data_IF_895536452594
#
_entry.id   IF_895536452594
#
_cell.length_a   1.000
_cell.length_b   1.000
_cell.length_c   1.000
_cell.angle_alpha   90.00
_cell.angle_beta   90.00
_cell.angle_gamma   90.00
#
_symmetry.space_group_name_H-M   'P 1'
#
loop_
_entity.id
_entity.type
_entity.pdbx_description
1 polymer ?
#
# COMPACT_ATOMS: atom_id res chain seq x y z
N UNK A 1 -16.40 28.71 -24.99
CA UNK A 1 -15.16 27.44 -24.85
C UNK A 1 -14.74 27.69 -23.60
N UNK A 2 -16.01 26.96 -22.55
CA UNK A 2 -15.21 27.26 -21.27
C UNK A 2 -14.66 26.10 -21.00
N UNK A 3 -12.76 26.51 -20.55
CA UNK A 3 -12.18 25.15 -20.32
C UNK A 3 -12.43 24.64 -18.87
N UNK A 4 -13.03 23.61 -18.46
CA UNK A 4 -13.42 22.68 -17.37
C UNK A 4 -11.46 22.50 -16.89
N UNK A 5 -11.19 23.09 -15.83
CA UNK A 5 -9.91 22.96 -15.27
C UNK A 5 -10.44 21.03 -14.96
N UNK A 6 -9.48 20.30 -15.20
CA UNK A 6 -9.25 19.20 -14.26
C UNK A 6 -8.40 19.47 -13.50
N UNK A 7 -8.31 19.53 -12.12
CA UNK A 7 -7.50 19.68 -11.56
C UNK A 7 -7.23 18.33 -10.57
N UNK A 8 -6.29 17.80 -11.63
CA UNK A 8 -5.14 16.51 -11.36
C UNK A 8 -3.78 16.91 -10.54
N UNK A 9 -4.32 16.56 -9.34
CA UNK A 9 -3.47 16.91 -7.95
C UNK A 9 -3.83 15.41 -7.40
N UNK A 10 -3.15 15.15 -6.71
CA UNK A 10 -2.94 13.39 -5.85
C UNK A 10 -4.30 14.68 -4.81
N UNK A 11 -5.46 13.38 -4.73
CA UNK A 11 -6.44 13.77 -3.91
C UNK A 11 -5.67 12.87 -2.37
N UNK A 12 -5.29 14.29 -1.57
CA UNK A 12 -4.92 13.90 -0.24
C UNK A 12 -6.42 13.26 0.33
N UNK A 13 -5.90 12.10 1.13
CA UNK A 13 -7.19 11.42 2.03
C UNK A 13 -7.26 12.50 3.03
N UNK A 14 -8.98 12.95 2.85
CA UNK A 14 -9.51 13.69 3.83
C UNK A 14 -8.86 12.70 5.70
N UNK A 15 -8.76 13.97 6.84
CA UNK A 15 -8.25 13.42 7.84
C UNK A 15 -9.70 12.20 8.43
N UNK A 16 -10.70 12.80 8.17
CA UNK A 16 -12.14 12.18 8.65
C UNK A 16 -11.89 10.47 7.81
N UNK A 17 -11.46 10.38 7.06
CA UNK A 17 -11.33 9.21 6.51
C UNK A 17 -10.28 7.82 6.83
N UNK A 18 -9.47 8.87 7.61
CA UNK A 18 -8.23 7.97 8.39
C UNK A 18 -8.63 7.02 9.84
N UNK A 19 -9.79 7.53 10.82
CA UNK A 19 -10.65 6.29 11.76
C UNK A 19 -11.62 5.35 11.06
N UNK A 20 -11.54 5.33 9.64
CA UNK A 20 -12.14 4.45 8.82
C UNK A 20 -11.45 3.69 8.30
N UNK A 21 -9.96 4.04 7.66
CA UNK A 21 -8.91 3.17 7.43
C UNK A 21 -8.67 1.98 8.94
N UNK A 22 -8.23 2.79 10.02
CA UNK A 22 -7.89 2.03 11.16
C UNK A 22 -9.07 1.09 11.75
N UNK A 23 -9.86 1.07 11.30
CA UNK A 23 -11.17 0.49 11.37
C UNK A 23 -10.79 -0.87 10.87
N UNK A 24 -11.02 -0.65 9.00
CA UNK A 24 -10.72 -1.52 8.27
C UNK A 24 -9.25 -2.70 8.61
N UNK A 25 -8.16 -1.97 8.92
CA UNK A 25 -7.34 -2.76 9.60
C UNK A 25 -7.39 -3.27 10.76
N UNK A 26 -8.74 -3.35 11.52
CA UNK A 26 -8.64 -3.67 12.64
C UNK A 26 -7.07 -3.29 13.88
N UNK A 27 -6.61 -2.07 13.37
CA UNK A 27 -5.87 -1.32 14.24
C UNK A 27 -6.13 -0.90 15.39
N UNK A 28 -5.99 -1.34 16.89
CA UNK A 28 -6.88 -0.64 18.14
C UNK A 28 -6.20 0.91 18.28
N UNK A 29 -6.41 1.61 18.17
CA UNK A 29 -4.92 2.96 18.55
C UNK A 29 -6.08 3.87 19.45
N UNK A 30 -4.96 4.14 20.58
CA UNK A 30 -6.04 5.12 21.60
C UNK A 30 -6.36 6.21 20.47
N UNK A 31 -7.41 7.29 20.95
CA UNK A 31 -7.67 8.44 20.19
C UNK A 31 -6.59 9.53 20.64
N UNK A 32 -5.71 9.90 21.49
CA UNK A 32 -4.52 9.99 21.69
C UNK A 32 -3.87 10.22 20.22
N UNK A 33 -3.47 8.85 19.66
CA UNK A 33 -2.46 9.09 18.64
C UNK A 33 -2.87 9.34 17.36
N UNK A 34 -4.35 9.30 16.91
CA UNK A 34 -5.05 9.68 16.00
C UNK A 34 -4.21 10.84 14.95
N UNK A 35 -4.48 12.45 15.65
CA UNK A 35 -3.85 12.96 15.49
C UNK A 35 -2.27 12.93 14.38
N UNK A 36 -1.61 11.78 15.33
CA UNK A 36 -0.06 11.73 14.54
C UNK A 36 0.03 10.41 13.27
N UNK A 37 -0.69 9.90 13.16
CA UNK A 37 -0.96 8.93 11.80
C UNK A 37 -1.86 8.87 10.59
N UNK A 38 -2.93 10.39 11.26
CA UNK A 38 -3.11 11.72 10.11
C UNK A 38 -1.76 12.05 9.97
N UNK A 39 -0.98 13.08 10.01
CA UNK A 39 -0.12 13.62 10.07
C UNK A 39 1.38 12.48 9.02
N UNK A 40 1.46 11.49 9.99
CA UNK A 40 2.02 10.29 8.90
C UNK A 40 1.95 9.78 7.86
N UNK A 41 0.49 9.61 7.46
CA UNK A 41 -0.31 9.03 6.38
C UNK A 41 -0.38 10.10 5.05
N UNK A 42 0.07 11.46 5.80
CA UNK A 42 -0.16 12.38 4.97
C UNK A 42 1.41 12.47 3.69
N UNK A 43 2.26 12.23 4.94
CA UNK A 43 3.91 11.78 4.32
C UNK A 43 3.67 10.45 3.50
N UNK A 44 2.91 9.73 3.79
CA UNK A 44 3.01 8.37 2.82
C UNK A 44 2.42 8.49 1.85
N UNK A 45 1.39 9.14 1.45
CA UNK A 45 0.71 9.66 0.47
C UNK A 45 1.21 10.86 -0.63
N UNK A 46 2.15 11.63 -0.45
CA UNK A 46 3.14 12.52 -0.74
C UNK A 46 4.50 11.21 -1.77
N UNK A 47 4.79 10.06 -0.94
CA UNK A 47 5.61 9.41 -1.46
C UNK A 47 5.18 8.24 -1.78
N UNK A 48 3.27 8.12 -2.51
CA UNK A 48 3.29 7.15 -3.01
C UNK A 48 2.51 7.63 -4.70
N UNK A 49 2.57 9.27 -4.14
CA UNK A 49 2.04 10.51 -5.37
C UNK A 49 3.05 9.99 -6.37
N UNK A 50 4.19 9.69 -6.17
CA UNK A 50 5.80 9.81 -6.80
C UNK A 50 6.37 8.05 -7.61
N UNK A 51 5.60 7.38 -7.19
CA UNK A 51 5.18 6.21 -7.68
C UNK A 51 4.71 5.97 -8.79
N UNK A 52 5.67 5.53 -9.50
CA UNK A 52 5.49 6.05 -11.55
C UNK A 52 4.15 4.72 -11.68
N UNK A 53 3.23 5.49 -12.38
CA UNK A 53 2.06 4.55 -12.60
C UNK A 53 1.59 3.86 -13.82
N UNK A 54 3.12 3.57 -14.70
CA UNK A 54 3.17 3.09 -15.55
C UNK A 54 3.87 1.43 -15.97
N UNK A 55 3.62 0.92 -14.73
CA UNK A 55 4.50 -0.43 -14.25
C UNK A 55 3.78 -1.66 -15.63
N UNK A 56 4.65 -2.28 -16.16
CA UNK A 56 3.57 -3.32 -17.19
C UNK A 56 2.53 -4.50 -15.99
N UNK A 57 1.74 -4.38 -16.71
CA UNK A 57 1.32 -5.36 -15.75
C UNK A 57 1.80 -6.91 -15.61
N UNK A 58 2.43 -7.26 -16.71
CA UNK A 58 3.56 -8.64 -16.24
C UNK A 58 4.68 -8.13 -15.73
N UNK A 59 4.73 -6.96 -15.52
CA UNK A 59 6.14 -6.81 -14.33
C UNK A 59 5.88 -7.48 -13.28
N UNK A 60 6.50 -8.59 -12.75
CA UNK A 60 6.61 -9.70 -11.69
C UNK A 60 7.15 -8.23 -10.51
N UNK A 61 6.22 -8.38 -9.28
CA UNK A 61 7.02 -8.11 -7.93
C UNK A 61 8.17 -8.73 -7.70
N UNK A 62 8.64 -7.81 -7.00
CA UNK A 62 10.49 -8.42 -6.60
C UNK A 62 10.25 -9.34 -5.64
N UNK A 63 9.22 -9.86 -5.26
CA UNK A 63 9.17 -11.61 -4.77
C UNK A 63 8.13 -11.89 -5.54
N UNK A 64 8.73 -13.02 -6.20
CA UNK A 64 7.04 -14.03 -6.87
C UNK A 64 7.03 -15.41 -5.62
N UNK A 65 6.13 -15.54 -5.96
CA UNK A 65 5.69 -17.11 -5.16
C UNK A 65 6.30 -18.05 -5.69
N UNK A 66 7.65 -18.69 -5.29
CA UNK A 66 8.00 -20.14 -5.63
C UNK A 66 7.54 -21.18 -4.66
N UNK A 67 6.79 -21.76 -5.45
CA UNK A 67 5.79 -22.85 -4.46
C UNK A 67 6.94 -24.26 -4.19
N UNK A 68 7.62 -24.40 -5.87
CA UNK A 68 8.77 -25.01 -5.37
C UNK A 68 9.93 -25.42 -4.26
N UNK A 69 9.85 -23.84 -2.81
CA UNK A 69 10.60 -23.89 -2.08
C UNK A 69 9.70 -24.88 -0.62
N UNK A 70 8.40 -24.77 -0.83
CA UNK A 70 7.64 -25.74 -0.30
C UNK A 70 7.49 -27.18 -0.26
N UNK A 71 8.52 -27.66 -1.50
CA UNK A 71 8.18 -29.10 -1.57
C UNK A 71 9.41 -29.86 -0.73
N UNK A 72 8.68 -30.81 0.21
CA UNK A 72 9.91 -31.51 0.89
C UNK A 72 11.04 -32.19 0.01
N UNK A 73 12.52 -31.29 0.53
CA UNK A 73 13.61 -31.77 0.17
C UNK A 73 13.49 -33.54 -0.29
N UNK A 74 13.65 -33.81 -1.09
CA UNK A 74 13.95 -35.22 -1.43
C UNK A 74 14.88 -36.10 -0.71
N UNK A 75 14.80 -36.63 0.58
CA UNK A 75 15.25 -37.34 1.55
C UNK A 75 16.20 -38.66 0.59
N UNK A 76 17.71 -37.51 1.07
CA UNK A 76 18.79 -38.43 0.31
C UNK A 76 18.57 -39.85 0.87
N UNK A 77 18.19 -40.67 0.10
CA UNK A 77 18.63 -41.75 -0.14
C UNK A 77 20.16 -42.08 0.13
N UNK A 78 20.70 -42.30 1.24
CA UNK A 78 22.30 -42.43 1.02
C UNK A 78 21.73 -44.40 0.86
N UNK A 79 21.87 -44.73 -0.06
CA UNK A 79 22.20 -46.36 -0.44
C UNK A 79 23.87 -46.46 -0.07
#
# INVERSE_FOLDING_TARGET
MSQTSVQEGPVSTPADHIPVLLRNARFPLPDAYVPEVIAAYGYVERLAARIHHGYPRGAEPAHVFDPRAFLPAAEAHHG
#
